data_IF_091754944819
#
_entry.id   IF_091754944819
#
_cell.length_a   1.000
_cell.length_b   1.000
_cell.length_c   1.000
_cell.angle_alpha   90.00
_cell.angle_beta   90.00
_cell.angle_gamma   90.00
#
_symmetry.space_group_name_H-M   'P 1'
#
loop_
_entity.id
_entity.type
_entity.pdbx_description
1 polymer ?
#
# COMPACT_ATOMS: atom_id res chain seq x y z
N UNK A 1 19.89 61.60 14.20
CA UNK A 1 20.69 60.45 12.85
C UNK A 1 19.85 59.43 13.60
N UNK A 2 19.20 58.48 13.09
CA UNK A 2 18.59 57.52 12.90
C UNK A 2 19.01 57.01 11.34
N UNK A 3 19.86 55.72 11.71
CA UNK A 3 20.01 54.82 10.66
C UNK A 3 19.22 54.07 10.21
N UNK A 4 18.42 53.90 8.98
CA UNK A 4 17.72 52.99 8.89
C UNK A 4 17.58 51.42 9.05
N UNK A 5 17.97 50.26 9.88
CA UNK A 5 18.04 49.46 9.78
C UNK A 5 17.64 48.10 8.43
N UNK A 6 18.58 48.13 6.97
CA UNK A 6 18.58 47.40 6.53
C UNK A 6 18.09 45.86 7.12
N UNK A 7 17.73 45.14 6.81
CA UNK A 7 17.39 43.78 7.52
C UNK A 7 17.53 43.22 6.58
N UNK A 8 18.41 41.44 7.12
CA UNK A 8 19.36 40.81 6.58
C UNK A 8 18.14 39.71 5.80
N UNK A 9 16.81 39.93 5.53
CA UNK A 9 16.14 39.22 5.28
C UNK A 9 16.53 37.82 4.37
N UNK A 10 16.98 38.75 3.05
CA UNK A 10 17.61 38.03 1.71
C UNK A 10 18.49 36.89 1.92
N UNK A 11 19.95 37.05 2.90
CA UNK A 11 20.50 35.89 2.78
C UNK A 11 19.94 34.63 3.40
N UNK A 12 19.30 35.05 4.73
CA UNK A 12 18.14 33.85 4.98
C UNK A 12 17.53 33.03 3.92
N UNK A 13 16.62 33.74 3.31
CA UNK A 13 15.84 33.06 2.56
C UNK A 13 16.81 32.58 1.46
N UNK A 14 17.98 33.06 1.24
CA UNK A 14 18.41 31.69 0.08
C UNK A 14 19.13 31.29 0.40
N UNK A 15 19.62 31.31 2.27
CA UNK A 15 19.88 29.77 2.59
C UNK A 15 19.07 29.12 2.66
N UNK A 16 17.42 29.11 3.18
CA UNK A 16 16.63 28.17 3.22
C UNK A 16 16.10 27.27 1.96
N UNK A 17 16.13 28.18 0.93
CA UNK A 17 16.35 27.86 -0.64
C UNK A 17 17.24 27.23 -1.11
N UNK A 18 18.50 27.25 -0.60
CA UNK A 18 19.75 26.07 -0.50
C UNK A 18 19.24 24.87 0.11
N UNK A 19 18.31 24.90 1.20
CA UNK A 19 17.98 23.51 2.03
C UNK A 19 16.61 22.95 1.52
N UNK A 20 16.30 23.49 0.09
CA UNK A 20 15.22 22.64 -0.68
C UNK A 20 15.59 21.10 -1.82
N UNK A 21 16.59 21.38 -1.83
CA UNK A 21 16.83 19.84 -2.69
C UNK A 21 16.37 18.61 -1.98
N UNK A 22 15.60 18.54 -0.94
CA UNK A 22 15.43 17.20 -0.05
C UNK A 22 13.97 16.96 -0.05
N UNK A 23 12.98 17.67 -0.61
CA UNK A 23 11.44 17.36 -0.82
C UNK A 23 11.02 17.29 -2.11
N UNK A 24 11.55 16.55 -2.90
CA UNK A 24 11.21 15.24 -4.22
C UNK A 24 9.96 14.88 -3.29
N UNK A 25 9.20 15.50 -3.29
CA UNK A 25 7.98 13.76 -2.75
C UNK A 25 7.43 12.97 -3.78
N UNK A 26 8.64 11.99 -3.37
CA UNK A 26 8.13 10.54 -4.03
C UNK A 26 7.11 10.62 -4.60
N UNK A 27 6.14 11.17 -5.26
CA UNK A 27 4.55 10.73 -4.91
C UNK A 27 4.34 9.08 -5.92
N UNK A 28 5.50 8.23 -5.93
CA UNK A 28 5.16 7.11 -5.96
C UNK A 28 4.26 6.14 -4.72
N UNK A 29 3.88 5.34 -5.06
CA UNK A 29 2.43 4.70 -4.12
C UNK A 29 3.17 3.48 -3.60
N UNK A 30 3.14 3.64 -2.19
CA UNK A 30 3.50 2.35 -1.51
C UNK A 30 2.84 1.07 -1.65
N UNK A 31 3.15 0.00 -2.04
CA UNK A 31 2.05 -1.30 -2.06
C UNK A 31 3.05 -2.66 -1.54
N UNK A 32 1.96 -3.46 -1.13
CA UNK A 32 2.28 -4.70 -0.31
C UNK A 32 2.26 -5.59 -2.28
N UNK A 33 3.48 -6.21 -2.52
CA UNK A 33 3.51 -7.37 -3.12
C UNK A 33 4.01 -8.59 -2.52
N UNK A 34 3.37 -9.64 -3.56
CA UNK A 34 3.38 -11.28 -3.40
C UNK A 34 3.36 -12.03 -4.51
N UNK A 35 4.15 -12.85 -4.91
CA UNK A 35 4.38 -13.80 -6.13
C UNK A 35 3.00 -14.29 -6.42
N UNK A 36 2.68 -14.92 -7.54
CA UNK A 36 1.46 -15.98 -7.87
C UNK A 36 1.70 -17.02 -6.86
N UNK A 37 0.57 -17.12 -5.72
CA UNK A 37 0.89 -18.19 -4.35
C UNK A 37 -0.51 -18.90 -4.65
N UNK A 38 -0.48 -20.01 -4.66
CA UNK A 38 -1.60 -20.79 -3.95
C UNK A 38 -2.79 -20.31 -2.86
N UNK A 39 -4.07 -20.21 -3.03
CA UNK A 39 -4.63 -19.55 -1.63
C UNK A 39 -4.40 -20.11 -0.30
N UNK A 40 -3.89 -21.15 0.07
CA UNK A 40 -4.08 -22.19 1.13
C UNK A 40 -2.23 -22.22 1.40
N UNK A 41 -1.48 -21.34 0.80
CA UNK A 41 0.07 -21.00 1.12
C UNK A 41 0.37 -19.08 1.48
N UNK A 42 1.53 -19.44 2.86
CA UNK A 42 1.52 -18.26 3.39
C UNK A 42 2.95 -17.62 2.27
N UNK A 43 2.94 -16.54 2.39
CA UNK A 43 3.93 -15.49 2.09
C UNK A 43 3.76 -14.31 2.48
N UNK A 44 4.80 -13.59 2.84
CA UNK A 44 5.57 -12.59 4.08
C UNK A 44 5.27 -11.02 3.07
N UNK A 45 4.47 -10.60 2.40
CA UNK A 45 4.43 -9.56 2.01
C UNK A 45 5.29 -8.38 1.67
N UNK A 46 5.61 -8.33 1.00
CA UNK A 46 7.20 -7.67 0.75
C UNK A 46 6.65 -5.78 -0.04
N UNK A 47 7.30 -5.09 0.94
CA UNK A 47 6.92 -3.79 0.40
C UNK A 47 7.64 -3.54 -1.01
N UNK A 48 6.69 -2.98 -1.69
CA UNK A 48 7.38 -2.12 -3.10
C UNK A 48 6.69 -1.08 -3.36
N UNK A 49 7.39 -0.41 -4.30
CA UNK A 49 7.07 1.30 -4.57
C UNK A 49 6.95 0.78 -6.24
N UNK A 50 5.69 1.72 -6.66
CA UNK A 50 5.35 2.00 -7.82
C UNK A 50 5.16 3.23 -8.54
N UNK A 51 5.64 2.64 -9.76
CA UNK A 51 5.66 4.33 -10.64
C UNK A 51 4.38 5.07 -10.46
N UNK A 52 4.40 6.31 -11.21
CA UNK A 52 3.08 7.53 -11.08
C UNK A 52 2.48 6.95 -12.02
N UNK A 53 2.41 6.26 -12.89
CA UNK A 53 1.83 5.45 -13.95
C UNK A 53 0.84 4.08 -13.39
N UNK A 54 1.36 3.47 -12.25
CA UNK A 54 0.84 2.00 -11.50
C UNK A 54 0.26 2.52 -10.82
N UNK A 55 -0.82 1.64 -10.03
CA UNK A 55 -1.54 1.63 -9.10
C UNK A 55 -1.23 0.33 -8.22
N UNK A 56 -1.53 0.29 -6.66
CA UNK A 56 -1.55 -0.80 -5.92
C UNK A 56 -2.21 -1.80 -6.98
N UNK A 57 -2.29 -3.49 -6.81
CA UNK A 57 -2.99 -4.16 -7.06
C UNK A 57 -3.25 -5.66 -6.45
N UNK A 58 -4.20 -6.37 -6.57
CA UNK A 58 -4.57 -7.71 -5.81
C UNK A 58 -5.19 -8.40 -7.20
N UNK A 59 -4.63 -9.34 -7.38
CA UNK A 59 -5.10 -10.45 -8.35
C UNK A 59 -5.34 -11.53 -7.62
N UNK A 60 -6.74 -12.12 -8.31
CA UNK A 60 -7.54 -13.25 -7.72
C UNK A 60 -7.75 -14.74 -9.08
N UNK A 61 -6.93 -15.34 -8.93
CA UNK A 61 -6.93 -16.31 -10.08
C UNK A 61 -7.61 -17.34 -10.10
N UNK A 62 -8.95 -17.81 -10.65
CA UNK A 62 -9.77 -18.60 -10.89
C UNK A 62 -9.56 -20.18 -11.60
N UNK A 63 -9.69 -21.35 -10.84
CA UNK A 63 -9.75 -22.56 -11.78
C UNK A 63 -11.00 -22.96 -11.90
N UNK A 64 -11.72 -23.25 -12.90
CA UNK A 64 -13.05 -22.78 -13.02
C UNK A 64 -14.02 -22.25 -11.98
N UNK A 65 -14.96 -22.95 -11.05
CA UNK A 65 -15.40 -21.78 -9.99
C UNK A 65 -14.76 -21.39 -8.30
N UNK A 66 -13.26 -22.15 -8.24
CA UNK A 66 -12.63 -22.63 -7.14
C UNK A 66 -11.65 -20.73 -7.62
N UNK A 67 -11.60 -20.52 -6.56
CA UNK A 67 -10.22 -19.51 -6.11
C UNK A 67 -9.04 -19.98 -5.81
N UNK A 68 -7.91 -20.06 -6.72
CA UNK A 68 -6.92 -20.67 -6.36
C UNK A 68 -5.74 -20.22 -6.56
N UNK A 69 -5.47 -19.08 -6.87
CA UNK A 69 -4.51 -18.30 -6.71
C UNK A 69 -4.52 -16.73 -6.29
N UNK A 70 -3.73 -16.09 -5.58
CA UNK A 70 -3.28 -14.77 -4.91
C UNK A 70 -2.31 -14.35 -5.29
N UNK A 71 -2.25 -13.01 -5.52
CA UNK A 71 -0.97 -11.90 -6.05
C UNK A 71 -1.09 -10.85 -5.44
N UNK A 72 -0.36 -9.68 -5.17
CA UNK A 72 -0.14 -9.03 -5.07
C UNK A 72 1.12 -7.77 -5.74
N UNK A 73 0.72 -6.44 -5.89
CA UNK A 73 1.78 -5.78 -6.66
C UNK A 73 1.75 -4.45 -7.09
N UNK A 74 2.14 -4.02 -7.99
CA UNK A 74 2.08 -3.02 -8.86
C UNK A 74 1.31 -3.51 -10.30
N UNK A 75 0.72 -2.49 -10.66
CA UNK A 75 -0.15 -2.59 -12.20
C UNK A 75 -0.48 -1.58 -12.91
N UNK A 76 -0.20 -1.16 -14.13
CA UNK A 76 -0.33 0.11 -14.97
C UNK A 76 -2.12 0.31 -14.90
N UNK A 77 -2.25 1.35 -14.97
CA UNK A 77 -4.14 2.02 -15.23
C UNK A 77 -4.69 1.15 -16.22
N UNK A 78 -3.97 0.56 -17.28
CA UNK A 78 -5.02 0.01 -18.34
C UNK A 78 -4.90 -1.05 -18.40
N UNK A 79 -4.21 -2.30 -17.22
CA UNK A 79 -4.51 -3.71 -16.85
C UNK A 79 -5.30 -3.58 -15.76
N UNK A 80 -5.74 -2.85 -15.25
CA UNK A 80 -6.70 -2.69 -14.08
C UNK A 80 -8.26 -2.87 -14.37
N UNK A 81 -8.59 -3.87 -13.38
CA UNK A 81 -10.22 -4.53 -13.51
C UNK A 81 -9.98 -5.47 -14.73
N UNK A 82 -9.25 -5.75 -15.52
CA UNK A 82 -9.27 -6.46 -16.52
C UNK A 82 -9.14 -8.18 -16.06
N UNK A 83 -9.66 -9.50 -16.86
CA UNK A 83 -9.42 -10.43 -16.56
C UNK A 83 -8.42 -11.03 -17.59
N UNK A 84 -7.17 -11.56 -16.72
CA UNK A 84 -6.44 -12.58 -17.96
C UNK A 84 -5.99 -14.15 -17.82
N UNK A 85 -6.50 -14.63 -18.46
CA UNK A 85 -5.66 -16.40 -18.33
C UNK A 85 -4.25 -16.03 -17.86
N UNK A 86 -3.72 -16.71 -16.64
CA UNK A 86 -2.45 -17.23 -16.83
C UNK A 86 -2.07 -18.37 -16.73
N UNK A 87 -1.32 -19.36 -17.34
CA UNK A 87 -0.61 -20.69 -17.48
C UNK A 87 0.85 -20.44 -16.71
N UNK A 88 0.07 -21.30 -15.44
CA UNK A 88 1.12 -22.23 -14.41
C UNK A 88 1.03 -23.66 -14.17
N UNK A 89 2.04 -24.04 -14.52
CA UNK A 89 2.03 -25.23 -14.45
C UNK A 89 1.38 -26.66 -15.26
N UNK A 90 0.84 -26.22 -16.60
CA UNK A 90 0.10 -26.41 -17.16
C UNK A 90 -1.12 -26.12 -17.41
N UNK A 91 -1.46 -25.73 -15.82
CA UNK A 91 -2.90 -25.03 -15.57
C UNK A 91 -3.10 -23.94 -15.93
N UNK A 92 -4.31 -23.65 -16.79
CA UNK A 92 -4.63 -22.15 -17.38
C UNK A 92 -5.92 -21.25 -15.92
N UNK A 93 -5.11 -20.69 -15.32
CA UNK A 93 -5.79 -19.86 -14.57
C UNK A 93 -6.68 -18.59 -15.20
N UNK A 94 -8.29 -18.39 -14.62
CA UNK A 94 -8.60 -16.70 -15.14
C UNK A 94 -8.11 -15.65 -13.97
N UNK A 95 -7.12 -15.11 -13.98
CA UNK A 95 -6.83 -14.25 -13.06
C UNK A 95 -7.56 -12.65 -13.77
N UNK A 96 -8.73 -11.83 -11.96
CA UNK A 96 -9.34 -10.77 -12.21
C UNK A 96 -8.13 -9.76 -11.26
N UNK A 97 -7.82 -8.65 -11.62
CA UNK A 97 -7.21 -7.73 -10.72
C UNK A 97 -8.02 -6.60 -10.48
N UNK A 98 -7.95 -6.40 -9.00
CA UNK A 98 -8.31 -5.27 -8.71
C UNK A 98 -7.43 -4.08 -8.16
N UNK A 99 -7.48 -3.04 -8.56
CA UNK A 99 -7.01 -2.20 -7.70
C UNK A 99 -7.02 -0.85 -6.97
N UNK A 100 -6.40 0.31 -6.49
CA UNK A 100 -6.44 0.93 -5.43
C UNK A 100 -5.40 2.14 -5.31
N UNK A 101 -5.36 3.19 -4.64
CA UNK A 101 -4.40 4.41 -5.51
C UNK A 101 -4.13 4.92 -4.19
N UNK A 102 -3.81 4.71 -3.06
CA UNK A 102 -3.34 4.67 -2.04
C UNK A 102 -2.40 3.92 -1.39
N UNK A 103 -1.30 4.41 -0.65
CA UNK A 103 -0.60 3.49 -0.05
C UNK A 103 -0.89 2.16 0.75
N UNK A 104 -0.34 0.85 0.95
CA UNK A 104 -0.69 -0.41 1.22
C UNK A 104 -2.26 -0.77 0.59
N UNK A 105 -3.07 -0.07 0.32
CA UNK A 105 -4.37 -0.78 0.28
C UNK A 105 -4.32 -1.99 -0.38
N UNK A 106 -3.34 -2.82 -0.65
CA UNK A 106 -3.69 -4.25 -1.47
C UNK A 106 -3.24 -4.91 -0.33
N UNK A 107 -3.12 -4.49 0.79
CA UNK A 107 -2.65 -5.71 2.14
C UNK A 107 -3.27 -6.67 2.07
N UNK A 108 -4.60 -6.68 1.91
CA UNK A 108 -6.06 -7.49 1.51
C UNK A 108 -7.51 -7.06 2.84
N UNK A 109 -8.20 -7.70 3.32
CA UNK A 109 -9.69 -7.11 3.73
C UNK A 109 -8.93 -6.73 5.03
N UNK A 110 -9.51 -5.93 5.19
CA UNK A 110 -9.00 -5.24 7.16
C UNK A 110 -10.07 -6.53 7.92
N UNK A 111 -9.19 -7.25 8.59
CA UNK A 111 -10.08 -8.04 9.31
C UNK A 111 -10.83 -7.07 10.60
N UNK A 112 -11.95 -6.12 10.61
CA UNK A 112 -12.20 -5.82 11.13
C UNK A 112 -11.95 -6.72 12.67
N UNK A 113 -11.10 -7.29 13.41
CA UNK A 113 -11.05 -7.59 14.59
C UNK A 113 -12.58 -6.47 15.17
N UNK A 114 -13.15 -7.41 15.51
CA UNK A 114 -14.18 -7.24 16.53
C UNK A 114 -13.55 -7.21 17.99
N UNK A 115 -12.45 -7.12 18.50
CA UNK A 115 -11.52 -6.80 19.61
C UNK A 115 -12.17 -6.06 20.49
N UNK A 116 -12.69 -4.85 19.99
CA UNK A 116 -12.96 -4.13 20.95
C UNK A 116 -13.96 -4.58 22.07
N UNK A 117 -15.01 -5.51 21.82
CA UNK A 117 -15.19 -6.13 23.24
C UNK A 117 -14.30 -6.75 23.67
N UNK A 118 -13.65 -7.83 23.62
CA UNK A 118 -12.43 -8.48 24.23
C UNK A 118 -11.79 -7.60 24.66
N UNK A 119 -10.73 -6.40 24.13
CA UNK A 119 -10.08 -5.68 24.80
C UNK A 119 -11.00 -5.22 26.21
N UNK A 120 -11.92 -4.36 25.84
CA UNK A 120 -13.38 -3.99 26.66
C UNK A 120 -13.68 -4.75 27.96
N UNK A 121 -13.96 -6.20 27.58
CA UNK A 121 -13.61 -7.12 28.91
C UNK A 121 -12.79 -7.44 29.63
N UNK A 122 -11.25 -7.65 28.80
CA UNK A 122 -10.56 -7.92 29.40
C UNK A 122 -10.03 -6.96 30.85
N UNK A 123 -9.78 -5.44 29.73
CA UNK A 123 -10.05 -4.39 30.67
C UNK A 123 -11.00 -4.32 32.11
N UNK A 124 -12.18 -4.29 31.96
CA UNK A 124 -13.09 -4.48 33.06
C UNK A 124 -12.76 -5.67 33.60
N UNK A 125 -12.69 -6.49 33.42
CA UNK A 125 -12.30 -7.87 34.35
C UNK A 125 -11.12 -7.50 35.26
N UNK A 126 -10.04 -6.98 34.50
CA UNK A 126 -8.96 -6.73 35.28
C UNK A 126 -8.91 -5.12 36.56
N UNK A 127 -10.02 -4.59 36.37
CA UNK A 127 -10.33 -3.08 36.90
C UNK A 127 -11.25 -4.10 38.29
N UNK A 128 -12.02 -4.75 37.88
CA UNK A 128 -13.19 -5.16 39.33
C UNK A 128 -12.46 -6.36 40.09
N UNK A 129 -11.57 -6.87 39.81
CA UNK A 129 -10.65 -8.08 40.27
C UNK A 129 -9.26 -7.38 41.30
N UNK A 130 -8.48 -6.23 41.18
CA UNK A 130 -7.83 -5.44 42.17
C UNK A 130 -8.37 -4.66 43.04
#
# INVERSE_FOLDING_TARGET
>A
MGSPQVFPMLPALLYMAQFLPAVRCNNNLLCYYSPFMYRNQTFNLTMTECTTTERCMKGNGRYGNHNALSTRGCMGLRDCGQTRPLRLKGTTYNVTYLCCDYNYCNAGLCVTVKSLPFVVAITYVLLTVL
#
